data_IF_611063159451
#
_entry.id   IF_611063159451
#
_cell.length_a   1.000
_cell.length_b   1.000
_cell.length_c   1.000
_cell.angle_alpha   90.00
_cell.angle_beta   90.00
_cell.angle_gamma   90.00
#
_symmetry.space_group_name_H-M   'P 1'
#
loop_
_entity.id
_entity.type
_entity.pdbx_description
1 polymer ?
#
# COMPACT_ATOMS: atom_id res chain seq x y z
N UNK A 1 -9.30 -13.57 54.10
CA UNK A 1 -8.37 -12.81 52.27
C UNK A 1 -7.59 -14.29 50.90
N UNK A 2 -8.71 -14.02 50.70
CA UNK A 2 -7.90 -15.38 49.68
C UNK A 2 -6.91 -15.04 48.59
N UNK A 3 -5.48 -15.92 49.14
CA UNK A 3 -4.79 -15.50 48.30
C UNK A 3 -4.79 -16.43 46.88
N UNK A 4 -5.33 -15.46 45.55
CA UNK A 4 -5.10 -15.60 44.37
C UNK A 4 -3.63 -16.51 44.33
N UNK A 5 -3.82 -18.07 43.72
CA UNK A 5 -2.59 -19.19 43.61
C UNK A 5 -1.90 -18.54 42.67
N UNK A 6 -0.43 -18.37 42.84
CA UNK A 6 0.11 -17.71 41.73
C UNK A 6 0.40 -18.59 40.43
N UNK A 7 0.04 -19.69 40.52
CA UNK A 7 0.07 -20.84 39.48
C UNK A 7 -1.76 -20.43 38.46
N UNK A 8 -2.45 -20.06 38.93
CA UNK A 8 -4.12 -19.68 38.58
C UNK A 8 -3.77 -18.06 37.93
N UNK A 9 -2.69 -17.26 38.48
CA UNK A 9 -2.52 -16.15 37.64
C UNK A 9 -1.56 -15.93 36.52
N UNK A 10 -1.06 -17.22 36.52
CA UNK A 10 0.07 -17.43 35.24
C UNK A 10 -0.43 -18.13 33.91
N UNK A 11 -1.57 -18.94 34.73
CA UNK A 11 -2.62 -19.55 33.56
C UNK A 11 -3.37 -18.50 33.23
N UNK A 12 -3.67 -17.62 33.75
CA UNK A 12 -4.71 -16.98 33.44
C UNK A 12 -3.54 -15.37 31.97
N UNK A 13 -2.48 -15.75 31.94
CA UNK A 13 -1.83 -14.44 31.69
C UNK A 13 -1.38 -15.01 30.36
N UNK A 14 -0.95 -16.67 30.38
CA UNK A 14 -0.44 -17.44 29.46
C UNK A 14 -1.59 -17.14 28.33
N UNK A 15 -3.53 -17.96 29.00
CA UNK A 15 -4.40 -17.49 28.48
C UNK A 15 -4.62 -16.53 27.11
N UNK A 16 -4.01 -15.13 28.18
CA UNK A 16 -4.74 -14.53 27.98
C UNK A 16 -3.49 -13.65 26.58
N UNK A 17 -2.03 -14.18 26.54
CA UNK A 17 -1.15 -14.03 25.58
C UNK A 17 -1.32 -15.22 24.56
N UNK A 18 -2.15 -16.19 24.62
CA UNK A 18 -2.66 -17.30 23.79
C UNK A 18 -3.81 -16.33 22.96
N UNK A 19 -4.39 -16.05 23.57
CA UNK A 19 -5.99 -15.19 22.93
C UNK A 19 -5.38 -14.23 22.53
N UNK A 20 -4.34 -13.04 22.96
CA UNK A 20 -3.95 -11.93 21.99
C UNK A 20 -2.93 -12.14 20.93
N UNK A 21 -2.17 -13.41 20.81
CA UNK A 21 -1.77 -14.13 19.99
C UNK A 21 -2.63 -14.45 18.79
N UNK A 22 -3.75 -14.98 19.10
CA UNK A 22 -4.78 -15.62 18.14
C UNK A 22 -5.38 -14.87 17.89
N UNK A 23 -5.47 -13.55 18.83
CA UNK A 23 -6.91 -12.34 18.36
C UNK A 23 -6.00 -10.88 17.28
N UNK A 24 -4.63 -11.27 17.74
CA UNK A 24 -4.25 -10.37 16.80
C UNK A 24 -4.21 -10.86 15.31
N UNK A 25 -5.52 -10.55 14.37
CA UNK A 25 -5.44 -11.01 12.90
C UNK A 25 -4.53 -9.93 12.25
N UNK A 26 -3.55 -10.87 11.87
CA UNK A 26 -2.92 -10.25 10.70
C UNK A 26 -3.60 -9.58 9.68
N UNK A 27 -2.71 -8.53 9.77
CA UNK A 27 -3.79 -7.75 8.76
C UNK A 27 -2.82 -8.18 7.61
N UNK A 28 -3.11 -9.38 6.98
CA UNK A 28 -2.88 -10.09 5.86
C UNK A 28 -4.06 -10.38 4.75
N UNK A 29 -5.01 -9.51 5.22
CA UNK A 29 -6.18 -10.07 3.68
C UNK A 29 -6.01 -8.98 3.29
N UNK A 30 -5.40 -8.32 2.26
CA UNK A 30 -4.74 -7.73 1.24
C UNK A 30 -3.80 -7.41 0.42
N UNK A 31 -3.05 -8.39 0.47
CA UNK A 31 -1.26 -8.27 0.05
C UNK A 31 -1.41 -8.13 -1.19
N UNK A 32 -2.18 -8.63 -1.77
CA UNK A 32 -2.64 -8.47 -3.50
C UNK A 32 -2.96 -7.31 -3.91
N UNK A 33 -3.95 -6.14 -2.72
CA UNK A 33 -4.15 -5.17 -3.42
C UNK A 33 -2.80 -4.36 -3.41
N UNK A 34 -1.67 -4.45 -2.37
CA UNK A 34 -0.41 -3.73 -2.63
C UNK A 34 0.35 -3.69 -3.15
N UNK A 35 0.06 -5.08 -4.34
CA UNK A 35 0.94 -5.14 -5.37
C UNK A 35 0.11 -4.79 -6.98
N UNK A 36 -1.54 -5.06 -6.75
CA UNK A 36 -1.63 -4.52 -8.13
C UNK A 36 -1.80 -2.79 -8.04
N UNK A 37 -1.85 -2.16 -7.36
CA UNK A 37 -1.68 -0.68 -6.99
C UNK A 37 -0.21 0.04 -7.39
N UNK A 38 0.91 -0.76 -6.71
CA UNK A 38 2.19 -0.81 -6.58
C UNK A 38 2.87 -0.91 -8.00
N UNK A 39 2.29 -1.87 -9.05
CA UNK A 39 2.32 -2.17 -9.95
C UNK A 39 1.90 -0.85 -11.17
N UNK A 40 0.67 -0.38 -10.98
CA UNK A 40 -0.18 0.31 -11.77
C UNK A 40 0.44 1.70 -11.31
N UNK A 41 0.81 1.88 -10.23
CA UNK A 41 1.97 3.19 -10.02
C UNK A 41 3.18 3.47 -10.61
N UNK A 42 3.57 2.15 -10.52
CA UNK A 42 5.23 2.48 -11.51
C UNK A 42 5.01 2.21 -12.87
N UNK A 43 3.93 1.69 -13.55
CA UNK A 43 4.33 1.73 -14.96
C UNK A 43 3.17 3.24 -14.99
N UNK A 44 2.43 3.62 -14.55
CA UNK A 44 1.37 5.02 -14.81
C UNK A 44 2.90 5.95 -14.21
N UNK A 45 3.75 5.90 -13.52
CA UNK A 45 4.91 6.82 -13.44
C UNK A 45 6.22 7.26 -14.64
N UNK A 46 6.41 5.46 -15.23
CA UNK A 46 7.31 5.45 -15.98
C UNK A 46 6.74 5.44 -17.47
N UNK A 47 5.16 5.27 -17.91
CA UNK A 47 5.18 5.70 -18.97
C UNK A 47 4.95 7.04 -19.20
N UNK A 48 4.48 8.20 -18.03
CA UNK A 48 4.53 9.73 -17.87
C UNK A 48 6.04 10.32 -18.52
N UNK A 49 7.06 9.60 -18.22
CA UNK A 49 8.25 10.14 -17.95
C UNK A 49 8.88 9.68 -19.40
N UNK A 50 8.52 8.52 -19.93
CA UNK A 50 8.71 7.78 -21.55
C UNK A 50 8.22 8.67 -22.56
N UNK A 51 6.90 9.37 -21.84
CA UNK A 51 6.05 9.95 -23.06
C UNK A 51 6.65 11.94 -22.79
N UNK A 52 6.84 12.32 -21.95
CA UNK A 52 7.58 13.16 -21.28
C UNK A 52 9.20 13.37 -22.15
N UNK A 53 9.74 12.86 -22.35
CA UNK A 53 11.28 12.73 -23.14
C UNK A 53 11.14 12.40 -24.04
N UNK A 54 9.36 11.79 -25.04
CA UNK A 54 9.78 11.64 -26.25
C UNK A 54 9.91 10.31 -27.07
N UNK A 55 10.06 9.32 -25.84
CA UNK A 55 10.29 8.02 -26.10
C UNK A 55 9.26 7.44 -26.76
N UNK A 56 7.90 8.00 -26.15
CA UNK A 56 6.85 7.14 -26.33
C UNK A 56 5.68 8.32 -26.94
N UNK A 57 4.54 8.06 -28.18
CA UNK A 57 3.85 8.99 -28.71
C UNK A 57 2.53 9.33 -27.29
N UNK A 58 2.13 10.43 -27.05
CA UNK A 58 1.24 11.16 -26.28
C UNK A 58 0.05 9.87 -26.33
N UNK A 59 -0.41 9.67 -27.04
CA UNK A 59 -1.31 7.91 -27.41
C UNK A 59 -1.23 7.18 -26.44
N UNK A 60 -0.19 6.88 -26.07
CA UNK A 60 0.47 6.18 -25.14
C UNK A 60 -0.41 6.53 -23.46
N UNK A 61 -0.36 7.46 -23.35
CA UNK A 61 -1.31 7.83 -22.10
C UNK A 61 -2.65 7.33 -22.18
N UNK A 62 -3.48 7.01 -23.19
CA UNK A 62 -4.90 6.39 -22.91
C UNK A 62 -4.71 4.81 -22.26
N UNK A 63 -3.68 4.43 -22.43
CA UNK A 63 -3.67 3.01 -21.42
C UNK A 63 -3.44 3.13 -19.68
N UNK A 64 -3.20 4.67 -19.77
CA UNK A 64 -3.40 5.00 -18.15
C UNK A 64 -4.87 4.83 -17.42
N UNK A 65 -6.22 5.49 -18.18
CA UNK A 65 -7.40 4.62 -17.70
C UNK A 65 -7.93 3.27 -17.94
N UNK A 66 -7.21 2.87 -18.95
CA UNK A 66 -7.73 1.20 -18.61
C UNK A 66 -7.01 0.55 -17.62
N UNK A 67 -5.59 0.83 -17.29
CA UNK A 67 -4.54 0.04 -16.29
C UNK A 67 -5.67 0.40 -14.72
N UNK A 68 -5.81 2.25 -14.58
CA UNK A 68 -6.53 2.47 -13.78
C UNK A 68 -7.83 1.38 -13.40
N UNK A 69 -8.60 1.32 -14.25
CA UNK A 69 -9.87 0.84 -14.45
C UNK A 69 -9.45 -0.80 -14.05
N UNK A 70 -8.93 -1.83 -14.60
CA UNK A 70 -8.41 -2.81 -14.47
C UNK A 70 -7.84 -2.71 -12.82
N UNK A 71 -7.28 -1.90 -12.19
CA UNK A 71 -6.93 -2.15 -11.04
C UNK A 71 -7.99 -1.75 -10.04
N UNK A 72 -9.00 -0.98 -10.46
CA UNK A 72 -10.25 -0.65 -9.85
C UNK A 72 -11.16 -1.89 -9.56
N UNK A 73 -11.21 -2.04 -10.74
CA UNK A 73 -11.95 -3.53 -10.96
C UNK A 73 -11.86 -4.89 -10.20
N UNK A 74 -10.41 -4.91 -10.44
CA UNK A 74 -9.67 -5.96 -9.61
C UNK A 74 -9.78 -5.66 -7.96
N UNK A 75 -10.06 -4.83 -7.88
CA UNK A 75 -10.14 -4.43 -6.29
C UNK A 75 -11.40 -4.33 -5.81
N UNK A 76 -12.64 -3.86 -6.86
CA UNK A 76 -13.88 -4.05 -6.18
C UNK A 76 -14.43 -5.70 -6.43
N UNK A 77 -14.15 -6.21 -7.30
CA UNK A 77 -14.22 -7.79 -7.32
C UNK A 77 -13.26 -8.31 -6.04
N UNK A 78 -12.48 -7.85 -5.69
CA UNK A 78 -11.44 -8.83 -4.67
C UNK A 78 -12.47 -8.55 -3.33
N UNK A 79 -12.61 -7.52 -3.01
CA UNK A 79 -12.92 -6.94 -1.77
C UNK A 79 -14.76 -7.29 -2.24
N UNK A 80 -15.16 -7.42 -2.63
CA UNK A 80 -16.48 -8.59 -2.57
C UNK A 80 -16.44 -9.73 -2.30
N UNK A 81 -15.42 -10.38 -2.97
CA UNK A 81 -14.66 -12.16 -2.56
C UNK A 81 -14.53 -12.01 -1.29
N UNK A 82 -13.48 -11.38 -0.52
CA UNK A 82 -13.26 -11.32 0.87
C UNK A 82 -14.96 -10.48 1.89
N UNK A 83 -15.84 -10.07 1.04
CA UNK A 83 -16.40 -9.57 2.10
C UNK A 83 -17.47 -11.07 2.56
N UNK A 84 -17.45 -11.75 1.90
CA UNK A 84 -17.98 -13.21 1.50
C UNK A 84 -17.41 -13.84 2.32
N UNK A 85 -16.43 -13.90 3.24
CA UNK A 85 -15.65 -14.44 3.72
C UNK A 85 -15.53 -13.93 5.49
N UNK A 86 -15.72 -12.49 5.29
CA UNK A 86 -15.26 -11.48 6.00
C UNK A 86 -16.56 -11.65 7.72
N UNK A 87 -17.33 -12.74 7.15
CA UNK A 87 -18.32 -12.40 8.54
C UNK A 87 -17.25 -12.29 10.45
N UNK A 88 -16.48 -12.26 10.01
CA UNK A 88 -15.60 -12.28 11.48
C UNK A 88 -14.21 -11.35 11.44
N UNK A 89 -14.41 -10.19 10.44
CA UNK A 89 -13.17 -9.09 10.38
C UNK A 89 -13.83 -8.28 11.91
N UNK A 90 -12.47 -8.27 12.42
CA UNK A 90 -11.65 -7.14 13.39
C UNK A 90 -12.26 -5.77 12.42
N UNK A 91 -11.96 -4.36 13.90
CA UNK A 91 -12.36 -3.58 13.14
C UNK A 91 -11.48 -2.59 12.89
N UNK A 92 -10.47 -3.07 13.12
CA UNK A 92 -9.11 -2.74 12.58
C UNK A 92 -8.79 -2.81 11.62
N UNK A 93 -8.94 -3.90 10.73
CA UNK A 93 -9.19 -4.92 9.68
C UNK A 93 -10.23 -3.89 8.88
N UNK A 94 -11.35 -3.54 9.00
CA UNK A 94 -12.26 -2.24 8.10
C UNK A 94 -11.37 -0.51 8.62
N UNK A 95 -10.78 -0.39 9.65
CA UNK A 95 -10.22 1.16 9.35
C UNK A 95 -9.25 1.01 8.20
N UNK A 96 -8.56 -0.23 8.44
CA UNK A 96 -7.46 -0.12 7.70
C UNK A 96 -8.04 -0.45 5.85
N UNK A 97 -8.61 -0.92 5.29
CA UNK A 97 -9.38 -0.94 4.07
C UNK A 97 -10.22 0.27 3.71
N UNK A 98 -10.74 0.83 4.61
CA UNK A 98 -10.88 2.70 4.63
C UNK A 98 -9.74 3.80 4.32
N UNK A 99 -8.58 3.31 5.39
CA UNK A 99 -8.09 3.90 5.05
C UNK A 99 -7.19 4.15 3.79
N UNK A 100 -6.96 2.89 3.41
CA UNK A 100 -6.57 2.38 2.06
C UNK A 100 -7.53 2.92 0.96
N UNK A 101 -8.50 2.74 0.77
CA UNK A 101 -9.74 3.31 -0.05
C UNK A 101 -10.10 4.71 -0.28
N UNK A 102 -9.72 5.33 0.86
CA UNK A 102 -9.70 7.02 1.26
C UNK A 102 -8.05 7.58 0.24
N UNK A 103 -7.45 7.07 0.87
CA UNK A 103 -5.64 7.58 0.44
C UNK A 103 -6.07 7.10 -1.13
N UNK A 104 -5.68 5.78 -1.52
CA UNK A 104 -6.49 5.46 -2.96
C UNK A 104 -6.99 6.89 -3.72
N UNK A 105 -8.21 6.92 -2.71
CA UNK A 105 -9.11 7.32 -4.02
C UNK A 105 -9.23 8.91 -4.10
N UNK A 106 -8.19 9.88 -2.88
CA UNK A 106 -8.09 10.75 -3.00
C UNK A 106 -6.74 11.05 -3.75
N UNK A 107 -5.85 10.04 -3.45
CA UNK A 107 -4.89 10.30 -4.82
C UNK A 107 -4.96 10.50 -5.93
N UNK A 108 -6.21 9.12 -6.52
CA UNK A 108 -6.53 9.26 -7.67
C UNK A 108 -7.53 10.90 -8.08
N UNK A 109 -8.32 11.05 -7.19
CA UNK A 109 -8.87 12.45 -7.61
C UNK A 109 -7.96 13.29 -7.45
N UNK A 110 -7.11 13.46 -6.92
CA UNK A 110 -5.53 14.58 -6.77
C UNK A 110 -4.85 14.37 -8.48
N UNK A 111 -4.74 12.85 -9.16
CA UNK A 111 -4.33 12.79 -10.06
C UNK A 111 -5.00 13.36 -11.34
N UNK A 112 -6.50 12.98 -11.39
CA UNK A 112 -7.20 13.34 -12.43
C UNK A 112 -7.33 14.83 -12.32
N UNK A 113 -7.27 15.78 -11.18
CA UNK A 113 -7.03 17.25 -11.32
C UNK A 113 -5.65 17.67 -11.69
N UNK A 114 -4.78 16.94 -11.32
CA UNK A 114 -3.08 16.73 -11.70
C UNK A 114 -2.95 16.97 -13.43
N UNK A 115 -3.61 16.34 -13.84
CA UNK A 115 -3.63 15.95 -15.55
C UNK A 115 -3.08 17.73 -16.35
N UNK A 116 -3.98 18.58 -15.18
CA UNK A 116 -4.26 19.86 -16.33
C UNK A 116 -3.42 20.99 -15.00
N UNK A 117 -2.93 20.59 -13.69
CA UNK A 117 -2.32 21.59 -13.09
C UNK A 117 -1.40 21.17 -12.60
N UNK A 118 -0.90 19.78 -12.39
CA UNK A 118 0.74 19.40 -11.86
C UNK A 118 1.26 18.53 -13.10
N UNK A 119 2.16 19.02 -13.74
CA UNK A 119 2.63 18.82 -15.42
C UNK A 119 4.31 17.54 -14.81
N UNK A 120 4.47 16.78 -15.74
CA UNK A 120 5.23 15.65 -15.59
C UNK A 120 5.35 14.88 -13.67
N UNK A 121 6.60 14.97 -13.33
CA UNK A 121 7.00 14.46 -12.33
C UNK A 121 6.30 14.33 -10.81
N UNK A 122 5.33 15.59 -10.86
CA UNK A 122 4.99 16.47 -9.81
C UNK A 122 4.15 14.88 -9.39
N UNK A 123 3.15 14.23 -10.53
CA UNK A 123 2.56 13.28 -10.21
C UNK A 123 2.90 11.72 -9.91
N UNK A 124 3.90 11.66 -10.22
CA UNK A 124 4.93 10.58 -9.78
C UNK A 124 4.98 10.72 -8.04
N UNK A 125 5.49 11.85 -7.83
CA UNK A 125 5.70 12.11 -6.18
C UNK A 125 4.27 12.33 -5.41
N UNK A 126 2.52 12.59 -5.92
CA UNK A 126 1.76 12.44 -5.03
C UNK A 126 1.73 10.72 -4.96
N UNK A 127 1.60 9.87 -5.76
CA UNK A 127 1.63 8.04 -5.62
C UNK A 127 2.67 8.25 -4.71
N UNK A 128 3.52 8.09 -4.80
CA UNK A 128 4.71 8.15 -3.88
C UNK A 128 4.36 8.56 -2.29
N UNK A 129 3.56 9.48 -1.56
CA UNK A 129 3.54 10.28 -0.57
C UNK A 129 2.42 9.10 -0.33
N UNK A 130 1.10 8.82 -0.96
CA UNK A 130 0.13 8.58 -0.67
C UNK A 130 0.15 6.76 -0.19
N UNK A 131 1.35 6.44 -0.82
CA UNK A 131 1.93 4.67 -0.79
C UNK A 131 2.65 4.73 0.32
N UNK A 132 3.39 5.97 0.92
CA UNK A 132 4.17 6.02 2.18
C UNK A 132 3.32 6.49 3.11
N UNK A 133 2.22 7.07 3.41
CA UNK A 133 1.12 7.32 4.00
C UNK A 133 0.29 6.01 4.73
N UNK A 134 0.05 5.44 3.89
CA UNK A 134 -0.98 4.18 3.79
C UNK A 134 0.22 2.98 4.66
N UNK A 135 1.28 2.58 4.13
CA UNK A 135 2.36 1.93 4.57
C UNK A 135 2.70 2.24 6.33
N UNK A 136 2.82 3.44 6.34
CA UNK A 136 2.98 3.93 7.60
C UNK A 136 1.86 3.88 8.48
N UNK A 137 0.84 3.91 8.06
CA UNK A 137 -0.40 3.82 8.95
C UNK A 137 -0.38 2.24 9.74
N UNK A 138 0.24 1.12 8.55
CA UNK A 138 0.08 -0.12 8.58
C UNK A 138 1.30 -0.24 9.71
N UNK A 139 2.10 0.37 9.51
CA UNK A 139 3.58 0.07 10.42
C UNK A 139 2.91 0.74 11.62
N UNK A 140 2.28 1.66 12.21
CA UNK A 140 1.68 1.66 12.91
C UNK A 140 1.15 0.86 14.24
N UNK A 141 0.06 -0.17 13.21
CA UNK A 141 -0.25 -1.16 14.21
C UNK A 141 0.47 -2.39 14.36
N UNK A 142 1.97 -2.44 14.32
CA UNK A 142 2.93 -3.21 14.37
C UNK A 142 3.35 -3.99 13.70
N UNK A 143 2.96 -3.77 12.63
CA UNK A 143 3.82 -4.61 11.15
C UNK A 143 4.95 -3.95 10.95
N UNK A 144 6.33 -4.67 10.85
CA UNK A 144 7.79 -4.20 10.92
C UNK A 144 7.68 -4.33 9.38
N UNK A 145 7.16 -4.88 8.61
CA UNK A 145 7.20 -5.33 7.02
C UNK A 145 6.59 -4.02 6.51
N UNK A 146 5.50 -3.40 6.79
CA UNK A 146 5.26 -2.17 6.29
C UNK A 146 5.60 -1.11 6.65
N UNK A 147 6.65 -1.33 8.07
CA UNK A 147 7.72 0.36 8.14
C UNK A 147 8.55 0.41 7.51
N UNK A 148 9.43 -1.17 7.17
CA UNK A 148 10.31 -0.98 5.46
C UNK A 148 9.92 -0.90 4.83
N UNK A 149 8.84 -0.97 4.51
CA UNK A 149 7.95 -0.59 3.00
C UNK A 149 7.58 0.76 2.68
N UNK A 150 7.64 1.69 3.44
CA UNK A 150 7.08 2.89 4.10
C UNK A 150 8.16 3.22 4.16
N UNK A 151 9.30 3.03 4.52
CA UNK A 151 10.67 3.42 4.81
C UNK A 151 11.61 4.02 3.22
N UNK A 152 11.64 2.57 2.57
CA UNK A 152 11.93 2.18 0.89
C UNK A 152 10.64 3.73 -0.05
N UNK A 153 9.61 3.81 0.20
CA UNK A 153 9.10 4.59 -0.35
C UNK A 153 9.43 5.93 -0.46
N UNK A 154 9.95 6.58 1.03
CA UNK A 154 10.73 7.44 1.75
C UNK A 154 11.37 7.96 0.99
N UNK A 155 12.19 7.01 1.43
CA UNK A 155 13.72 7.09 0.84
C UNK A 155 14.33 7.20 -0.99
N UNK A 156 12.75 6.50 -1.61
CA UNK A 156 13.36 6.55 -2.57
C UNK A 156 12.29 7.93 -3.07
N UNK A 157 11.88 8.75 -2.76
CA UNK A 157 11.30 9.97 -3.20
C UNK A 157 12.41 10.96 -2.62
N UNK A 158 13.26 10.87 -1.08
CA UNK A 158 14.16 11.64 -1.10
C UNK A 158 15.44 11.69 -2.18
N UNK A 159 15.84 10.02 -2.66
CA UNK A 159 16.75 9.84 -3.73
C UNK A 159 16.36 10.29 -5.29
N UNK A 160 15.03 10.57 -5.48
CA UNK A 160 15.02 10.66 -6.79
C UNK A 160 14.73 12.84 -6.57
N UNK A 161 14.72 13.05 -5.43
CA UNK A 161 14.52 14.42 -5.49
C UNK A 161 16.41 15.10 -5.28
N UNK A 162 17.34 14.53 -4.27
CA UNK A 162 18.75 14.77 -4.21
C UNK A 162 19.52 13.91 -4.99
N UNK A 163 19.56 12.92 -5.27
CA UNK A 163 20.96 12.13 -5.52
C UNK A 163 20.65 11.79 -6.86
N UNK A 164 19.67 11.33 -7.54
CA UNK A 164 19.34 11.18 -9.38
C UNK A 164 18.28 11.92 -9.93
N UNK A 165 18.55 12.98 -9.92
CA UNK A 165 17.18 13.71 -10.70
C UNK A 165 17.26 13.48 -12.41
N UNK A 166 18.34 13.36 -12.75
CA UNK A 166 17.89 12.57 -13.77
C UNK A 166 17.38 11.74 -14.45
N UNK A 167 17.26 10.51 -13.18
CA UNK A 167 16.63 9.07 -13.38
C UNK A 167 15.11 9.41 -11.88
N UNK A 168 14.90 10.62 -11.46
CA UNK A 168 13.64 10.32 -10.74
C UNK A 168 12.04 9.62 -10.94
N UNK A 169 11.83 9.59 -12.12
CA UNK A 169 10.80 8.48 -12.54
C UNK A 169 11.43 7.37 -12.17
N UNK A 170 12.37 6.52 -12.92
CA UNK A 170 12.76 5.12 -12.28
C UNK A 170 13.32 4.78 -11.06
N UNK A 171 13.70 6.27 -10.14
CA UNK A 171 13.74 5.84 -8.61
C UNK A 171 12.10 5.63 -8.13
N UNK A 172 11.57 6.49 -8.37
CA UNK A 172 10.34 6.65 -8.03
C UNK A 172 9.46 4.70 -8.32
N UNK A 173 9.62 5.03 -9.43
CA UNK A 173 8.95 3.75 -9.90
C UNK A 173 9.42 2.40 -9.61
N UNK A 174 10.84 2.42 -8.81
CA UNK A 174 11.73 1.17 -8.28
C UNK A 174 11.19 1.28 -6.75
N UNK A 175 10.84 2.46 -6.14
CA UNK A 175 10.55 2.49 -4.77
C UNK A 175 8.98 1.88 -4.92
N UNK A 176 7.95 2.31 -5.59
CA UNK A 176 6.87 1.87 -5.58
C UNK A 176 6.72 0.09 -5.78
N UNK A 177 7.56 -0.36 -6.42
CA UNK A 177 7.46 -1.75 -6.65
C UNK A 177 8.82 -2.24 -5.64
N UNK A 178 9.36 -1.74 -4.84
CA UNK A 178 9.99 -2.49 -3.79
C UNK A 178 9.50 -2.05 -2.51
N UNK A 179 8.75 -0.89 -2.36
CA UNK A 179 8.21 -0.49 -0.80
C UNK A 179 6.44 -1.22 -0.99
N UNK A 180 6.18 -0.63 -1.90
CA UNK A 180 4.23 -0.84 -2.12
C UNK A 180 3.99 -2.18 -2.58
N UNK A 181 4.49 -2.81 -3.82
CA UNK A 181 4.49 -4.28 -4.32
C UNK A 181 4.75 -5.20 -3.62
N UNK A 182 6.39 -5.08 -3.50
CA UNK A 182 7.47 -5.93 -2.33
C UNK A 182 6.75 -6.04 -1.10
N UNK A 183 5.62 -5.32 -0.51
CA UNK A 183 5.04 -5.53 0.59
C UNK A 183 4.04 -6.16 0.55
N UNK A 184 3.05 -6.16 -0.47
CA UNK A 184 2.08 -7.10 -1.21
C UNK A 184 2.50 -8.01 -1.07
N UNK A 185 3.35 -8.75 -2.13
CA UNK A 185 4.21 -9.70 -1.99
C UNK A 185 5.02 -10.70 -0.77
N UNK A 186 5.67 -9.93 0.20
CA UNK A 186 6.06 -10.75 1.42
C UNK A 186 4.94 -10.77 2.50
N UNK A 187 3.65 -10.30 2.63
CA UNK A 187 2.39 -10.24 2.81
C UNK A 187 1.71 -11.61 2.27
N UNK A 188 1.70 -11.62 1.05
CA UNK A 188 1.25 -12.80 0.29
C UNK A 188 2.03 -14.33 0.57
N UNK A 189 3.10 -14.01 0.66
CA UNK A 189 4.39 -15.43 1.13
C UNK A 189 4.08 -15.18 2.65
N UNK A 190 3.74 -15.16 3.58
CA UNK A 190 3.74 -15.18 4.58
C UNK A 190 2.03 -15.34 5.11
N UNK A 191 1.45 -15.57 4.29
CA UNK A 191 -0.32 -16.34 4.38
C UNK A 191 -0.09 -17.62 3.73
N UNK A 192 0.54 -17.90 3.04
CA UNK A 192 0.76 -19.09 2.93
C UNK A 192 1.93 -20.39 4.00
#
# INVERSE_FOLDING_TARGET
>A
MERIDAAQARDHIEMVDRILAESHPRLCAGGDFFVVWGVASAYITVLFHLVDIGMFAARALWSVPIVLAAAALYSVLRARSLNRRIARTSLVQREFFNVLWLTLGVTFVANVAAFRIFTGIAQAALWSIAEAIVLLYIAMHGNRRAQIAGVLVVVSLVAANFVAPDRTAYVLAAGMLAGYAGFGISELLAAE
#
